data_IF_050321107284
#
_entry.id   IF_050321107284
#
_cell.length_a   1.000
_cell.length_b   1.000
_cell.length_c   1.000
_cell.angle_alpha   90.00
_cell.angle_beta   90.00
_cell.angle_gamma   90.00
#
_symmetry.space_group_name_H-M   'P 1'
#
loop_
_entity.id
_entity.type
_entity.pdbx_description
1 polymer ?
#
# COMPACT_ATOMS: atom_id res chain seq x y z
N UNK A 1 -4.21 -5.49 -34.63
CA UNK A 1 -2.72 -5.97 -34.61
C UNK A 1 -1.42 -4.72 -34.58
N UNK A 2 -1.36 -3.75 -33.94
CA UNK A 2 -0.63 -2.33 -34.21
C UNK A 2 0.58 -2.10 -33.45
N UNK A 3 0.12 -3.30 -31.87
CA UNK A 3 1.49 -2.75 -31.22
C UNK A 3 2.41 -3.95 -31.62
N UNK A 4 2.68 -4.81 -32.07
CA UNK A 4 3.82 -5.97 -32.01
C UNK A 4 5.23 -5.27 -32.80
N UNK A 5 4.51 -4.41 -33.65
CA UNK A 5 5.61 -3.91 -35.15
C UNK A 5 6.43 -2.58 -33.99
N UNK A 6 5.96 -1.87 -32.89
CA UNK A 6 7.55 -1.08 -32.29
C UNK A 6 8.06 -1.58 -31.74
N UNK A 7 8.82 -2.59 -31.52
CA UNK A 7 9.87 -3.22 -30.68
C UNK A 7 11.01 -2.99 -31.46
N UNK A 8 11.26 -3.42 -32.52
CA UNK A 8 12.24 -3.44 -33.27
C UNK A 8 12.90 -2.42 -33.39
N UNK A 9 12.37 -1.00 -33.27
CA UNK A 9 13.15 0.15 -33.93
C UNK A 9 14.61 0.88 -32.60
N UNK A 10 14.11 0.18 -31.53
CA UNK A 10 15.08 0.27 -29.95
C UNK A 10 15.81 -0.35 -30.16
N UNK A 11 17.05 -0.26 -30.11
CA UNK A 11 18.74 -0.80 -29.96
C UNK A 11 18.85 -1.08 -28.29
N UNK A 12 17.78 -0.78 -27.71
CA UNK A 12 17.31 -1.83 -26.08
C UNK A 12 17.81 -2.78 -25.92
N UNK A 13 18.58 -3.26 -25.02
CA UNK A 13 19.24 -4.86 -24.53
C UNK A 13 17.73 -5.24 -24.80
N UNK A 14 17.62 -6.80 -24.84
CA UNK A 14 16.72 -7.56 -24.66
C UNK A 14 16.32 -7.67 -22.84
N UNK A 15 15.43 -7.97 -21.63
CA UNK A 15 15.40 -8.15 -20.75
C UNK A 15 15.82 -9.59 -20.28
N UNK A 16 15.76 -9.83 -19.54
CA UNK A 16 16.21 -10.94 -18.86
C UNK A 16 14.61 -11.38 -18.52
N UNK A 17 14.98 -12.38 -18.89
CA UNK A 17 13.33 -13.48 -18.40
C UNK A 17 12.83 -13.44 -17.55
N UNK A 18 13.99 -13.38 -16.54
CA UNK A 18 13.42 -12.66 -14.40
C UNK A 18 13.08 -11.00 -14.63
N UNK A 19 13.43 -10.36 -15.79
CA UNK A 19 13.21 -9.00 -15.44
C UNK A 19 11.65 -8.88 -16.23
N UNK A 20 11.65 -9.26 -17.16
CA UNK A 20 10.54 -9.54 -17.52
C UNK A 20 8.94 -9.83 -17.28
N UNK A 21 9.49 -11.16 -16.37
CA UNK A 21 8.38 -11.56 -15.88
C UNK A 21 8.04 -10.60 -14.50
N UNK A 22 8.69 -9.87 -14.31
CA UNK A 22 9.02 -8.82 -12.41
C UNK A 22 7.98 -7.76 -13.37
N UNK A 23 8.32 -7.36 -14.60
CA UNK A 23 7.91 -6.13 -15.12
C UNK A 23 5.67 -6.51 -15.56
N UNK A 24 5.65 -8.05 -16.10
CA UNK A 24 4.75 -7.81 -16.61
C UNK A 24 3.85 -8.21 -15.06
N UNK A 25 4.29 -8.74 -14.62
CA UNK A 25 3.74 -8.74 -13.23
C UNK A 25 3.20 -7.70 -12.60
N UNK A 26 4.10 -6.58 -12.19
CA UNK A 26 3.87 -5.16 -12.03
C UNK A 26 2.53 -5.03 -12.73
N UNK A 27 2.69 -4.63 -14.49
CA UNK A 27 1.63 -4.33 -15.49
C UNK A 27 0.38 -4.83 -15.29
N UNK A 28 0.44 -6.57 -14.44
CA UNK A 28 -1.12 -6.67 -14.48
C UNK A 28 -1.66 -6.79 -13.05
N UNK A 29 -0.81 -6.75 -12.11
CA UNK A 29 -1.28 -6.54 -10.87
C UNK A 29 -1.52 -4.57 -10.11
N UNK A 30 -0.67 -4.29 -11.13
CA UNK A 30 -0.97 -2.41 -10.56
C UNK A 30 -2.28 -2.43 -10.70
N UNK A 31 -3.37 -2.41 -11.96
CA UNK A 31 -4.04 -1.89 -11.94
C UNK A 31 -5.28 -2.36 -10.65
N UNK A 32 -5.14 -3.36 -10.43
CA UNK A 32 -5.83 -4.25 -9.10
C UNK A 32 -5.89 -3.67 -7.88
N UNK A 33 -4.41 -3.74 -7.71
CA UNK A 33 -3.76 -3.27 -6.78
C UNK A 33 -4.54 -1.32 -5.96
N UNK A 34 -4.89 -0.87 -7.29
CA UNK A 34 -4.89 0.85 -7.09
C UNK A 34 -6.50 1.12 -7.31
N UNK A 35 -7.10 0.03 -7.54
CA UNK A 35 -8.62 -0.42 -7.23
C UNK A 35 -8.97 -0.86 -5.93
N UNK A 36 -8.26 -1.57 -5.42
CA UNK A 36 -8.33 -2.35 -3.91
C UNK A 36 -7.57 -1.20 -2.98
N UNK A 37 -6.78 -0.05 -3.19
CA UNK A 37 -6.18 0.49 -1.95
C UNK A 37 -7.29 0.97 -1.23
N UNK A 38 -8.38 1.64 -2.30
CA UNK A 38 -9.23 2.34 -1.64
C UNK A 38 -10.40 1.76 -0.89
N UNK A 39 -10.54 0.31 -1.08
CA UNK A 39 -11.64 -0.10 0.01
C UNK A 39 -11.42 -0.23 1.67
N UNK A 40 -12.42 0.74 2.29
CA UNK A 40 -12.02 1.05 3.31
C UNK A 40 -11.96 0.04 4.35
N UNK A 41 -12.80 -1.33 4.31
CA UNK A 41 -12.31 -2.34 5.17
C UNK A 41 -10.87 -3.41 4.85
N UNK A 42 -10.18 -2.78 4.38
CA UNK A 42 -9.18 -3.51 3.60
C UNK A 42 -7.99 -3.26 4.81
N UNK A 43 -7.31 -4.40 5.25
CA UNK A 43 -6.34 -4.31 6.82
C UNK A 43 -5.43 -3.35 6.47
N UNK A 44 -5.07 -2.79 7.52
CA UNK A 44 -3.73 -1.56 7.33
C UNK A 44 -2.31 -2.25 6.94
N UNK A 45 -2.00 -3.64 7.06
CA UNK A 45 -0.72 -4.22 6.93
C UNK A 45 -0.83 -4.20 5.12
N UNK A 46 -2.27 -4.83 5.04
CA UNK A 46 -2.00 -5.18 3.31
C UNK A 46 -2.07 -3.53 2.42
N UNK A 47 -2.62 -2.59 3.11
CA UNK A 47 -2.98 -1.05 2.42
C UNK A 47 -1.25 -0.72 2.05
N UNK A 48 -0.24 -1.11 3.50
CA UNK A 48 0.82 -0.33 3.64
C UNK A 48 2.01 -1.11 2.47
N UNK A 49 1.77 -2.63 2.16
CA UNK A 49 2.09 -3.36 1.58
C UNK A 49 1.68 -3.03 -0.14
N UNK A 50 0.63 -2.15 -0.37
CA UNK A 50 0.42 -1.79 -1.59
C UNK A 50 1.10 -0.34 -1.87
N UNK A 51 1.08 -0.42 -1.06
CA UNK A 51 1.40 1.13 -1.00
C UNK A 51 2.95 1.36 -1.55
N UNK A 52 3.52 0.55 -0.43
CA UNK A 52 4.83 0.07 -1.27
C UNK A 52 5.12 -0.28 -2.71
N UNK A 53 4.51 -0.91 -2.81
CA UNK A 53 4.28 -1.66 -4.05
C UNK A 53 4.36 -0.48 -5.29
N UNK A 54 3.04 0.41 -5.12
CA UNK A 54 2.27 0.95 -5.81
C UNK A 54 3.69 2.11 -5.71
N UNK A 55 4.79 2.53 -5.28
CA UNK A 55 5.31 3.59 -5.24
C UNK A 55 5.26 4.68 -4.89
N UNK A 56 3.80 5.07 -4.23
CA UNK A 56 3.02 6.20 -4.31
C UNK A 56 3.50 7.14 -3.41
N UNK A 57 4.54 7.00 -2.37
CA UNK A 57 5.57 7.41 -1.72
C UNK A 57 6.36 8.43 -2.54
N UNK A 58 6.73 8.20 -3.74
CA UNK A 58 8.05 8.82 -4.38
C UNK A 58 7.56 10.17 -5.13
N UNK A 59 6.42 10.37 -4.99
CA UNK A 59 6.14 11.92 -5.32
C UNK A 59 4.73 13.02 -4.62
N UNK A 60 5.45 12.77 -3.02
CA UNK A 60 4.50 13.66 -2.32
C UNK A 60 5.70 14.44 -1.58
N UNK A 61 5.56 15.54 -2.14
CA UNK A 61 6.59 16.87 -1.21
C UNK A 61 5.62 16.06 0.16
N UNK A 62 6.42 16.38 1.89
CA UNK A 62 5.95 15.86 2.59
C UNK A 62 4.42 16.81 3.26
N UNK A 63 3.41 16.47 2.99
CA UNK A 63 2.03 16.33 3.05
C UNK A 63 2.13 17.11 4.46
N UNK A 64 2.10 18.34 4.72
CA UNK A 64 1.69 19.61 6.09
C UNK A 64 0.79 18.67 6.44
N UNK A 65 1.40 17.71 7.71
CA UNK A 65 0.35 17.29 8.65
C UNK A 65 -1.22 16.75 8.42
N UNK A 66 -1.29 16.21 7.40
CA UNK A 66 -2.70 15.70 6.83
C UNK A 66 -2.93 14.79 7.99
N UNK A 67 -4.34 15.10 8.54
CA UNK A 67 -4.40 14.00 9.28
C UNK A 67 -4.29 12.78 9.26
N UNK A 68 -3.24 12.09 10.24
CA UNK A 68 -2.85 10.40 9.95
C UNK A 68 -4.03 9.75 11.10
N UNK A 69 -4.92 9.12 9.97
CA UNK A 69 -6.11 8.21 10.75
C UNK A 69 -5.55 7.35 11.18
N UNK A 70 -5.46 7.81 12.68
CA UNK A 70 -5.19 7.34 13.43
C UNK A 70 -5.76 5.74 13.95
N UNK A 71 -5.24 4.52 14.26
CA UNK A 71 -6.39 3.48 14.84
C UNK A 71 -7.23 3.62 16.11
N UNK A 72 -8.68 3.56 15.88
CA UNK A 72 -9.75 3.88 16.86
C UNK A 72 -9.69 2.42 18.04
N UNK A 73 -9.42 1.08 17.75
CA UNK A 73 -9.60 -0.30 18.28
C UNK A 73 -7.99 0.13 19.10
N UNK A 74 -8.15 -0.59 20.43
CA UNK A 74 -7.40 -1.10 21.45
C UNK A 74 -6.13 -2.02 20.77
N UNK A 75 -4.70 -1.97 21.15
CA UNK A 75 -3.88 -3.03 20.33
C UNK A 75 -4.19 -3.71 21.57
N UNK A 76 -4.27 -4.30 22.41
CA UNK A 76 -4.52 -4.87 24.01
C UNK A 76 -5.38 -6.04 24.08
N UNK A 77 -6.59 -5.61 23.22
CA UNK A 77 -7.87 -6.77 23.56
C UNK A 77 -8.27 -7.24 22.55
N UNK A 78 -8.86 -8.39 22.00
CA UNK A 78 -9.35 -8.98 21.09
C UNK A 78 -10.14 -8.39 19.84
N UNK A 79 -9.76 -8.30 18.72
CA UNK A 79 -10.59 -7.89 17.88
C UNK A 79 -12.35 -8.26 18.12
N UNK A 80 -12.69 -8.89 18.45
CA UNK A 80 -13.75 -9.54 18.22
C UNK A 80 -14.84 -8.19 19.44
N UNK A 81 -14.15 -7.86 20.20
CA UNK A 81 -14.62 -6.84 21.09
C UNK A 81 -14.73 -5.29 20.68
N UNK A 82 -14.10 -5.15 19.14
CA UNK A 82 -14.06 -3.78 19.12
C UNK A 82 -13.62 -2.53 20.03
N UNK A 83 -13.64 -2.38 21.03
CA UNK A 83 -13.27 -1.95 21.86
C UNK A 83 -12.71 -0.40 21.25
N UNK A 84 -13.45 0.78 21.34
CA UNK A 84 -12.64 1.87 20.64
C UNK A 84 -12.31 3.05 22.02
N UNK A 85 -11.35 3.53 21.54
CA UNK A 85 -10.68 4.66 22.66
C UNK A 85 -10.00 5.72 21.92
N UNK A 86 -9.92 7.10 22.79
CA UNK A 86 -8.98 8.10 22.10
C UNK A 86 -7.13 7.99 23.12
N UNK A 87 -7.36 6.72 23.60
CA UNK A 87 -6.31 6.75 24.78
C UNK A 87 -4.67 6.18 23.97
N UNK A 88 -3.88 6.80 23.76
CA UNK A 88 -2.53 6.21 23.62
C UNK A 88 -1.62 5.77 24.43
N UNK A 89 -1.01 4.57 24.33
CA UNK A 89 0.43 4.60 25.86
C UNK A 89 1.14 5.23 25.39
N UNK A 90 1.89 6.01 26.53
CA UNK A 90 2.85 7.14 25.99
C UNK A 90 4.25 6.45 25.21
N UNK A 91 4.83 5.79 25.30
CA UNK A 91 5.97 5.03 25.14
C UNK A 91 5.81 4.31 23.58
N UNK A 92 4.88 3.47 23.52
CA UNK A 92 4.91 3.13 22.33
C UNK A 92 3.63 3.28 20.87
N UNK A 93 3.05 4.41 21.10
CA UNK A 93 2.00 5.26 20.46
C UNK A 93 0.97 4.25 20.31
N UNK A 94 0.85 2.96 21.56
CA UNK A 94 -0.78 1.98 20.78
C UNK A 94 -1.92 2.67 21.28
N UNK A 95 -3.25 2.25 20.96
CA UNK A 95 -4.36 2.38 21.03
C UNK A 95 -4.48 2.11 22.62
N UNK A 96 -5.03 2.20 23.67
CA UNK A 96 -5.29 1.13 24.57
C UNK A 96 -6.45 2.29 25.67
N UNK A 97 -7.13 1.24 26.17
CA UNK A 97 -8.39 1.87 27.21
C UNK A 97 -7.58 1.91 28.33
N UNK A 98 -8.09 2.40 29.10
CA UNK A 98 -8.16 2.94 30.38
C UNK A 98 -8.69 1.81 30.90
N UNK A 99 -8.32 0.90 32.14
CA UNK A 99 -9.41 -0.02 32.77
C UNK A 99 -10.31 0.98 33.98
#
# INVERSE_FOLDING_TARGET
>A
MHMLHMCITKSEKALSRKKFAMQLSEGVLAPWMKEHYNISTLLRPTRTIIRKLLKLDLNIQPPERSHKEKRKICAFRPYSLRTMTPNFYHACSRVMHRE
#
